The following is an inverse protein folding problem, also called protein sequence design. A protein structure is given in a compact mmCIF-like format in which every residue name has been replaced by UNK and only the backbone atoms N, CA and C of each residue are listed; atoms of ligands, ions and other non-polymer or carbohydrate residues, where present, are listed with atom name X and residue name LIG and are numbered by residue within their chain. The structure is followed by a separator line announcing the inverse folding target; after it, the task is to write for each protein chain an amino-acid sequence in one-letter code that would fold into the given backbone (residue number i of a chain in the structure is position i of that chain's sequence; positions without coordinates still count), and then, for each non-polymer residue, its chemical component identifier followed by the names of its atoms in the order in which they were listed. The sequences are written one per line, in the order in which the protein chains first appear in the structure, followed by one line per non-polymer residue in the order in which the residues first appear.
data_IF_421072445848
#
_entry.id   IF_421072445848
#
_cell.length_a   1.000
_cell.length_b   1.000
_cell.length_c   1.000
_cell.angle_alpha   90.00
_cell.angle_beta   90.00
_cell.angle_gamma   90.00
#
_symmetry.space_group_name_H-M   'P 1'
#
loop_
_entity.id
_entity.type
_entity.pdbx_description
1 polymer ?
#
# COMPACT_ATOMS: atom_id res chain seq x y z
N UNK A 1 -7.14 1.79 17.80
CA UNK A 1 -6.22 1.78 16.94
C UNK A 1 -7.00 2.69 15.65
N UNK A 2 -7.88 2.98 15.26
CA UNK A 2 -9.00 3.47 14.11
C UNK A 2 -8.32 4.40 14.44
N UNK A 3 -8.37 5.54 15.05
CA UNK A 3 -7.47 6.68 15.10
C UNK A 3 -6.56 6.72 15.00
N UNK A 4 -5.22 6.20 15.35
CA UNK A 4 -4.26 6.04 15.15
C UNK A 4 -3.71 6.11 13.36
N UNK A 5 -4.84 4.67 12.94
CA UNK A 5 -4.74 4.65 11.09
C UNK A 5 -5.20 5.95 10.73
N UNK A 6 -6.36 6.46 10.97
CA UNK A 6 -6.59 7.93 10.66
C UNK A 6 -5.46 9.20 10.49
N UNK A 7 -5.17 9.10 11.51
CA UNK A 7 -3.74 10.23 11.97
C UNK A 7 -2.73 10.06 11.16
N UNK A 8 -2.26 9.07 10.80
CA UNK A 8 -1.33 8.85 9.91
C UNK A 8 -1.97 8.79 8.29
N UNK A 9 -2.76 8.86 7.92
CA UNK A 9 -3.81 8.80 6.75
C UNK A 9 -3.81 10.46 6.66
N UNK A 10 -4.10 11.59 7.50
CA UNK A 10 -3.52 12.89 7.52
C UNK A 10 -2.46 13.00 7.32
N UNK A 11 -1.35 12.46 8.21
CA UNK A 11 0.24 12.85 7.62
C UNK A 11 0.41 12.81 6.76
N UNK A 12 0.31 11.51 6.12
CA UNK A 12 0.74 11.24 4.58
C UNK A 12 -0.15 11.96 3.56
N UNK A 13 -0.88 12.82 3.60
CA UNK A 13 -1.35 13.60 3.29
C UNK A 13 -1.09 15.20 2.91
N UNK A 14 -0.63 15.58 4.34
CA UNK A 14 -0.15 16.90 4.24
C UNK A 14 1.22 16.98 4.03
N UNK A 15 2.32 16.16 4.11
CA UNK A 15 3.63 16.39 4.04
C UNK A 15 4.08 14.87 3.27
N UNK A 16 5.02 15.09 2.69
CA UNK A 16 5.74 14.24 1.95
C UNK A 16 7.14 13.52 3.15
N UNK A 17 6.76 12.22 3.01
CA UNK A 17 7.48 11.27 3.52
C UNK A 17 8.99 11.42 3.63
N UNK A 18 9.77 11.29 4.63
CA UNK A 18 11.47 11.42 4.21
C UNK A 18 11.85 10.66 3.11
N UNK A 19 13.05 11.24 2.83
CA UNK A 19 14.06 9.98 1.61
C UNK A 19 14.50 8.78 2.69
N UNK A 20 14.85 8.46 3.61
CA UNK A 20 14.81 7.45 4.61
C UNK A 20 13.77 6.63 4.42
N UNK A 21 12.74 7.41 5.17
CA UNK A 21 11.39 6.35 5.26
C UNK A 21 11.20 6.00 4.13
N UNK A 22 11.60 6.25 2.99
CA UNK A 22 11.20 6.25 1.36
C UNK A 22 11.58 5.21 0.96
N UNK A 23 13.59 5.14 1.64
CA UNK A 23 14.03 4.13 1.04
C UNK A 23 14.14 2.97 1.95
N UNK A 24 13.70 2.40 3.39
CA UNK A 24 13.34 2.37 4.27
C UNK A 24 12.27 1.11 3.64
N UNK A 25 10.57 1.55 2.92
CA UNK A 25 10.09 1.03 2.42
C UNK A 25 10.26 0.31 0.77
N UNK A 26 11.17 0.94 -0.04
CA UNK A 26 11.50 0.17 -1.04
C UNK A 26 12.52 -0.88 -0.76
N UNK A 27 12.81 -0.84 0.16
CA UNK A 27 13.97 -1.93 0.58
C UNK A 27 13.02 -3.30 1.36
N UNK A 28 12.38 -2.93 2.21
CA UNK A 28 11.00 -3.85 3.07
C UNK A 28 9.99 -5.00 1.34
N UNK A 29 9.87 -3.54 0.59
CA UNK A 29 9.07 -3.85 -0.51
C UNK A 29 9.70 -5.27 -1.53
N UNK A 30 10.61 -4.47 -1.84
CA UNK A 30 11.93 -5.45 -2.57
C UNK A 30 11.94 -6.83 -2.05
N UNK A 31 12.38 -6.73 -0.12
CA UNK A 31 12.54 -8.11 0.02
C UNK A 31 11.16 -8.64 0.66
N UNK A 32 10.22 -8.37 0.52
CA UNK A 32 8.99 -9.25 0.29
C UNK A 32 8.78 -10.04 -1.05
N UNK A 33 8.93 -9.16 -1.61
CA UNK A 33 8.59 -9.69 -3.45
C UNK A 33 9.72 -11.07 -3.84
N UNK A 34 11.07 -10.41 -3.09
CA UNK A 34 11.77 -11.94 -3.16
C UNK A 34 11.62 -13.38 -2.77
N UNK A 35 11.09 -12.77 -1.32
CA UNK A 35 10.35 -13.67 -0.62
C UNK A 35 9.62 -14.57 -1.22
N UNK A 36 8.58 -13.57 -1.37
CA UNK A 36 6.89 -14.40 -2.04
C UNK A 36 7.34 -15.10 -3.21
N UNK A 37 8.10 -14.95 -4.00
CA UNK A 37 8.72 -16.00 -5.46
C UNK A 37 9.71 -17.02 -5.12
N UNK A 38 9.77 -17.36 -4.00
CA UNK A 38 11.17 -18.25 -3.37
C UNK A 38 10.35 -19.77 -3.85
N UNK A 39 9.07 -19.78 -3.69
CA UNK A 39 8.49 -21.53 -4.50
C UNK A 39 8.12 -21.23 -5.69
N UNK A 40 8.11 -22.85 -6.41
CA UNK A 40 8.09 -22.99 -7.78
C UNK A 40 6.30 -22.71 -8.27
N UNK A 41 5.38 -23.33 -6.95
CA UNK A 41 4.09 -22.89 -7.41
C UNK A 41 3.85 -21.16 -7.61
N UNK A 42 4.59 -20.45 -6.64
CA UNK A 42 4.21 -18.74 -6.53
C UNK A 42 4.81 -18.14 -7.91
N UNK A 43 5.93 -18.66 -8.30
CA UNK A 43 6.95 -18.43 -9.92
C UNK A 43 5.69 -18.10 -10.80
N UNK A 44 4.81 -20.07 -10.33
CA UNK A 44 3.92 -20.51 -12.09
C UNK A 44 2.54 -19.18 -11.92
N UNK A 45 2.11 -18.91 -10.29
CA UNK A 45 1.37 -18.20 -10.21
C UNK A 45 0.98 -17.09 -10.55
N UNK A 46 2.51 -16.19 -10.06
CA UNK A 46 2.73 -14.67 -10.42
C UNK A 46 2.95 -14.38 -12.26
N UNK A 47 3.77 -15.56 -13.11
CA UNK A 47 3.53 -15.79 -14.17
C UNK A 47 2.58 -15.59 -14.59
N UNK A 48 1.41 -16.77 -14.50
CA UNK A 48 0.31 -16.83 -15.01
C UNK A 48 -0.71 -15.18 -15.26
N UNK A 49 -0.61 -14.81 -14.08
CA UNK A 49 -1.33 -13.58 -13.04
C UNK A 49 -0.75 -12.13 -13.97
N UNK A 50 0.81 -12.52 -14.48
CA UNK A 50 0.82 -11.06 -15.06
C UNK A 50 0.88 -11.36 -16.75
N UNK A 51 0.38 -12.92 -17.21
CA UNK A 51 0.04 -12.68 -18.43
C UNK A 51 -1.43 -12.30 -18.79
N UNK A 52 -1.57 -12.73 -17.56
CA UNK A 52 -3.38 -12.66 -18.06
C UNK A 52 -3.79 -10.54 -17.79
N UNK A 53 -3.26 -10.04 -16.76
CA UNK A 53 -2.59 -8.51 -16.70
C UNK A 53 -2.55 -7.92 -17.61
N UNK A 54 -0.79 -8.07 -18.03
CA UNK A 54 -0.12 -7.56 -18.86
C UNK A 54 0.24 -7.71 -20.07
N UNK A 55 -0.05 -9.38 -20.02
CA UNK A 55 -0.16 -9.72 -21.71
C UNK A 55 1.63 -9.74 -21.31
N UNK A 56 2.59 -9.93 -20.56
CA UNK A 56 3.90 -10.14 -20.39
C UNK A 56 4.21 -10.51 -19.18
N UNK A 57 5.22 -10.96 -19.13
CA UNK A 57 5.96 -11.17 -18.12
C UNK A 57 7.34 -10.12 -18.09
N UNK A 58 6.88 -9.99 -16.59
CA UNK A 58 7.75 -8.62 -15.67
C UNK A 58 8.84 -9.36 -14.94
N UNK A 59 9.89 -9.01 -15.53
CA UNK A 59 11.01 -9.25 -14.65
C UNK A 59 11.23 -8.65 -13.03
N UNK A 60 12.03 -9.45 -12.46
CA UNK A 60 12.06 -8.91 -10.93
C UNK A 60 12.76 -7.57 -10.87
N UNK A 61 13.79 -7.39 -11.84
CA UNK A 61 15.03 -6.43 -12.19
C UNK A 61 13.85 -5.11 -12.61
N UNK A 62 13.13 -5.60 -13.60
CA UNK A 62 12.13 -4.35 -14.26
C UNK A 62 11.21 -3.90 -12.68
N UNK A 63 10.63 -4.78 -11.99
CA UNK A 63 10.29 -4.41 -10.52
C UNK A 63 10.76 -3.74 -9.60
N UNK A 64 12.02 -3.82 -9.46
CA UNK A 64 12.74 -3.39 -8.58
C UNK A 64 12.92 -2.26 -9.32
N UNK A 65 13.85 -1.62 -10.17
CA UNK A 65 13.99 -0.56 -11.03
C UNK A 65 12.88 0.28 -11.03
N UNK A 66 11.66 0.17 -11.04
CA UNK A 66 10.32 0.70 -10.89
C UNK A 66 10.21 1.32 -9.39
N UNK A 67 10.41 0.61 -8.34
CA UNK A 67 10.45 0.66 -7.05
C UNK A 67 11.13 1.58 -6.76
N UNK A 68 12.07 1.58 -7.62
CA UNK A 68 14.15 2.77 -7.17
C UNK A 68 13.37 3.90 -7.58
N UNK A 69 12.48 3.85 -8.69
CA UNK A 69 11.90 5.30 -9.32
C UNK A 69 10.89 6.41 -8.83
N UNK A 70 9.89 5.30 -7.69
CA UNK A 70 9.43 6.29 -6.90
C UNK A 70 9.91 7.33 -6.19
N UNK A 71 8.98 8.20 -5.92
CA UNK A 71 9.77 9.33 -5.57
C UNK A 71 8.55 9.94 -4.20
N UNK A 72 9.22 10.76 -3.24
CA UNK A 72 8.62 11.19 -1.88
C UNK A 72 7.00 11.87 -2.30
N UNK A 73 7.17 12.86 -3.52
CA UNK A 73 6.25 13.67 -4.23
C UNK A 73 5.18 12.67 -4.78
N UNK A 74 5.17 11.33 -5.33
CA UNK A 74 4.86 10.91 -5.83
C UNK A 74 4.06 9.87 -5.13
N UNK A 75 4.36 9.62 -3.81
CA UNK A 75 3.71 9.10 -2.52
C UNK A 75 3.21 9.94 -1.87
N UNK A 76 2.94 11.13 -1.81
CA UNK A 76 2.12 12.39 -1.31
C UNK A 76 0.91 12.55 -2.15
N UNK A 77 0.84 12.60 -3.51
CA UNK A 77 0.24 12.68 -4.58
C UNK A 77 -0.91 11.62 -4.83
N UNK A 78 -0.57 10.46 -4.41
CA UNK A 78 -1.07 9.25 -4.25
C UNK A 78 -2.11 8.72 -3.08
N UNK A 79 -1.24 9.58 -2.08
CA UNK A 79 -2.36 9.30 -0.89
C UNK A 79 -3.42 10.32 -0.68
N UNK A 80 -2.70 11.67 -1.31
CA UNK A 80 -4.17 12.54 -1.23
C UNK A 80 -5.43 12.38 -1.95
N UNK A 81 -5.36 10.99 -3.37
CA UNK A 81 -6.45 10.75 -4.16
C UNK A 81 -6.78 9.12 -3.65
N UNK A 82 -5.61 9.07 -2.58
CA UNK A 82 -6.89 7.37 -2.36
C UNK A 82 -7.32 7.40 -0.84
N UNK A 83 -6.93 8.24 0.10
CA UNK A 83 -7.11 8.77 1.65
C UNK A 83 -8.33 10.08 1.68
N UNK A 84 -9.22 9.51 0.87
CA UNK A 84 -10.81 10.19 0.79
C UNK A 84 -11.24 9.95 1.57
N UNK A 85 -12.38 10.87 2.73
CA UNK A 85 -13.15 10.49 3.79
C UNK A 85 -14.26 9.90 3.16
N UNK A 86 -15.07 10.13 1.94
CA UNK A 86 -15.63 9.21 1.08
C UNK A 86 -15.37 8.27 0.38
N UNK A 87 -14.18 7.84 0.43
CA UNK A 87 -13.95 6.55 -0.65
C UNK A 87 -12.62 5.72 0.31
N UNK A 88 -13.63 5.68 1.97
CA UNK A 88 -12.90 5.05 2.84
C UNK A 88 -14.11 4.16 3.32
N UNK A 89 -13.97 2.69 3.59
CA UNK A 89 -15.35 1.64 4.15
C UNK A 89 -14.30 0.91 4.80
N UNK A 90 -15.19 0.81 6.24
CA UNK A 90 -14.21 0.43 7.12
C UNK A 90 -15.39 -1.06 8.22
N UNK A 91 -14.94 -2.10 8.07
CA UNK A 91 -15.61 -3.14 8.80
C UNK A 91 -14.98 -3.53 10.00
N UNK A 92 -15.48 -3.68 10.95
CA UNK A 92 -15.67 -3.96 12.44
C UNK A 92 -16.18 -5.53 12.54
N UNK A 93 -14.84 -6.61 12.87
CA UNK A 93 -15.52 -7.69 13.76
C UNK A 93 -15.18 -8.02 14.81
N UNK A 94 -16.14 -8.45 15.69
CA UNK A 94 -15.85 -8.80 17.42
C UNK A 94 -16.89 -7.99 18.33
N UNK A 95 -16.63 -8.13 19.27
CA UNK A 95 -17.40 -7.66 20.43
C UNK A 95 -17.81 -6.51 20.61
N UNK A 96 -18.53 -5.75 19.86
CA UNK A 96 -18.24 -4.25 19.21
C UNK A 96 -19.78 -3.67 19.95
N UNK A 97 -20.57 -4.71 20.99
CA UNK A 97 -22.40 -4.37 21.45
C UNK A 97 -21.78 -2.99 21.90
N UNK A 98 -20.90 -2.29 22.44
CA UNK A 98 -20.79 -0.98 22.94
C UNK A 98 -20.16 -0.06 22.09
N UNK A 99 -19.61 -0.58 20.78
CA UNK A 99 -19.01 0.62 19.99
C UNK A 99 -19.92 1.16 19.53
N UNK A 100 -20.04 2.67 19.18
CA UNK A 100 -20.30 3.74 17.86
C UNK A 100 -19.89 3.82 17.31
N UNK A 101 -20.04 3.68 16.59
CA UNK A 101 -19.21 4.35 15.15
C UNK A 101 -20.16 5.28 13.65
N UNK A 102 -19.84 6.39 13.43
CA UNK A 102 -20.51 6.95 12.53
C UNK A 102 -18.98 7.35 11.04
N UNK A 103 -20.05 7.99 10.02
CA UNK A 103 -18.93 8.11 9.01
C UNK A 103 -18.09 9.49 9.51
N UNK A 104 -18.84 10.78 10.51
CA UNK A 104 -18.03 11.36 10.68
C UNK A 104 -16.28 11.17 11.50
N UNK A 105 -16.44 9.96 12.31
CA UNK A 105 -15.32 9.59 12.95
C UNK A 105 -14.35 8.86 11.61
N UNK A 106 -14.33 8.89 10.42
CA UNK A 106 -13.63 8.52 9.50
C UNK A 106 -13.36 9.51 8.89
N UNK A 107 -12.77 10.85 9.00
CA UNK A 107 -12.66 12.10 8.67
C UNK A 107 -11.17 11.90 8.64
N UNK A 108 -10.20 12.02 7.68
CA UNK A 108 -9.02 12.30 7.50
C UNK A 108 -8.46 12.76 6.31
#
# INVERSE_FOLDING_TARGET
MLGLILTEFRQLKAEAISEQELQHAKDYLKGNLLLSLETTGSRMSNAARQEMYFGRNISLDEISRRVDEVTSPEVLEVARECFQTDRLAVTFLGPINHFRFTRADLAC
#
